data_IF_406679066023
#
_entry.id   IF_406679066023
#
_cell.length_a   1.000
_cell.length_b   1.000
_cell.length_c   1.000
_cell.angle_alpha   90.00
_cell.angle_beta   90.00
_cell.angle_gamma   90.00
#
_symmetry.space_group_name_H-M   'P 1'
#
loop_
_entity.id
_entity.type
_entity.pdbx_description
1 polymer ?
#
# COMPACT_ATOMS: atom_id res chain seq x y z
N UNK A 1 -48.64 -37.12 32.66
CA UNK A 1 -48.71 -35.57 32.32
C UNK A 1 -47.08 -35.07 33.16
N UNK A 2 -46.84 -34.03 31.64
CA UNK A 2 -45.46 -33.85 31.05
C UNK A 2 -44.63 -33.12 32.42
N UNK A 3 -44.02 -33.48 32.72
CA UNK A 3 -42.52 -32.30 33.36
C UNK A 3 -41.60 -31.51 31.78
N UNK A 4 -41.93 -30.17 31.73
CA UNK A 4 -41.66 -29.32 31.33
C UNK A 4 -39.85 -29.48 30.84
N UNK A 5 -40.03 -29.33 29.33
CA UNK A 5 -38.67 -29.53 28.62
C UNK A 5 -37.80 -27.85 29.26
N UNK A 6 -36.63 -28.58 29.88
CA UNK A 6 -35.37 -27.89 30.28
C UNK A 6 -34.50 -27.76 29.32
N UNK A 7 -34.63 -27.09 28.14
CA UNK A 7 -33.88 -26.85 26.81
C UNK A 7 -33.59 -24.99 26.54
N UNK A 8 -33.19 -24.29 27.34
CA UNK A 8 -32.46 -23.17 26.52
C UNK A 8 -30.59 -23.15 27.09
N UNK A 9 -29.68 -23.89 26.43
CA UNK A 9 -28.56 -23.63 26.43
C UNK A 9 -28.06 -22.74 25.83
N UNK A 10 -27.70 -21.97 25.75
CA UNK A 10 -27.15 -20.41 25.01
C UNK A 10 -25.70 -21.34 24.22
N UNK A 11 -26.53 -21.18 22.50
CA UNK A 11 -25.73 -21.64 21.51
C UNK A 11 -24.15 -21.02 21.34
N UNK A 12 -23.59 -21.79 22.30
CA UNK A 12 -21.81 -21.37 22.45
C UNK A 12 -21.14 -22.10 20.80
N UNK A 13 -22.22 -21.73 19.94
CA UNK A 13 -21.67 -22.10 17.81
C UNK A 13 -21.33 -20.74 17.22
N UNK A 14 -20.77 -19.84 17.31
CA UNK A 14 -20.72 -18.97 16.66
C UNK A 14 -19.65 -18.27 16.37
N UNK A 15 -18.52 -19.21 16.15
CA UNK A 15 -17.22 -19.18 16.08
C UNK A 15 -16.86 -20.12 14.66
N UNK A 16 -16.85 -19.66 13.15
CA UNK A 16 -16.22 -19.80 12.24
C UNK A 16 -16.64 -18.57 11.18
N UNK A 17 -17.07 -17.74 11.54
CA UNK A 17 -16.59 -16.09 10.43
C UNK A 17 -15.31 -15.33 10.70
N UNK A 18 -14.25 -15.67 11.98
CA UNK A 18 -13.40 -15.02 12.13
C UNK A 18 -12.27 -15.20 11.27
N UNK A 19 -11.92 -16.30 10.52
CA UNK A 19 -10.55 -16.62 10.07
C UNK A 19 -10.52 -15.76 8.32
N UNK A 20 -11.39 -16.45 7.85
CA UNK A 20 -11.59 -16.21 6.38
C UNK A 20 -12.00 -14.71 6.09
N UNK A 21 -12.77 -14.26 6.78
CA UNK A 21 -13.24 -12.49 6.96
C UNK A 21 -11.85 -11.34 7.22
N UNK A 22 -11.19 -11.94 8.69
CA UNK A 22 -9.75 -11.52 8.89
C UNK A 22 -8.77 -11.28 7.66
N UNK A 23 -8.41 -12.98 6.91
CA UNK A 23 -7.55 -12.57 5.90
C UNK A 23 -8.07 -12.04 4.51
N UNK A 24 -9.53 -11.86 4.61
CA UNK A 24 -9.99 -10.96 3.38
C UNK A 24 -9.74 -9.86 3.29
N UNK A 25 -9.58 -9.05 4.53
CA UNK A 25 -9.80 -7.96 5.36
C UNK A 25 -8.26 -7.83 5.04
N UNK A 26 -7.56 -8.24 5.49
CA UNK A 26 -5.38 -8.05 5.19
C UNK A 26 -5.28 -7.55 3.61
N UNK A 27 -5.92 -9.06 3.04
CA UNK A 27 -5.19 -9.28 1.64
C UNK A 27 -6.07 -7.07 1.22
N UNK A 28 -7.59 -7.28 1.34
CA UNK A 28 -7.69 -5.87 1.02
C UNK A 28 -6.85 -4.60 1.47
N UNK A 29 -6.67 -4.60 2.38
CA UNK A 29 -5.66 -3.45 3.16
C UNK A 29 -4.29 -3.76 2.55
N UNK A 30 -3.63 -4.88 2.03
CA UNK A 30 -2.45 -5.07 1.47
C UNK A 30 -2.74 -4.74 0.13
N UNK A 31 -3.57 -4.71 -1.01
CA UNK A 31 -3.77 -4.43 -2.14
C UNK A 31 -3.83 -2.78 -2.24
N UNK A 32 -4.81 -1.95 -1.26
CA UNK A 32 -4.89 -0.83 -1.32
C UNK A 32 -3.41 0.09 -1.01
N UNK A 33 -2.58 -0.69 0.01
CA UNK A 33 -1.21 0.07 0.27
C UNK A 33 -0.65 -0.27 -0.79
N UNK A 34 -0.81 -1.30 -1.68
CA UNK A 34 0.45 -1.82 -2.98
C UNK A 34 0.04 -0.67 -3.97
N UNK A 35 -1.37 -0.82 -4.24
CA UNK A 35 -1.64 0.73 -5.28
C UNK A 35 -1.77 2.10 -5.00
N UNK A 36 -1.50 1.85 -3.48
CA UNK A 36 -1.27 3.71 -3.28
C UNK A 36 -0.16 3.74 -3.55
N UNK A 37 1.01 2.96 -3.23
CA UNK A 37 2.58 3.30 -3.73
C UNK A 37 3.16 3.26 -4.62
N UNK A 38 1.88 1.94 -5.77
CA UNK A 38 2.50 2.20 -6.52
C UNK A 38 1.94 3.39 -8.22
N UNK A 39 1.10 3.79 -7.41
CA UNK A 39 0.47 5.35 -8.28
C UNK A 39 1.38 6.76 -8.29
N UNK A 40 2.10 6.78 -7.38
CA UNK A 40 2.73 8.30 -7.40
C UNK A 40 4.54 7.57 -8.31
N UNK A 41 5.02 6.42 -8.63
CA UNK A 41 5.89 5.74 -8.64
C UNK A 41 5.19 6.10 -10.48
N UNK A 42 4.02 5.60 -10.80
CA UNK A 42 3.92 5.56 -12.19
C UNK A 42 4.11 7.11 -12.59
N UNK A 43 3.41 7.93 -11.77
CA UNK A 43 3.34 9.56 -12.24
C UNK A 43 4.91 10.35 -12.38
N UNK A 44 6.00 9.76 -11.73
CA UNK A 44 6.88 10.27 -11.18
C UNK A 44 7.81 9.39 -12.59
N UNK A 45 7.91 8.56 -12.87
CA UNK A 45 8.20 8.02 -13.89
C UNK A 45 8.02 8.96 -15.45
N UNK A 46 6.56 8.90 -15.06
CA UNK A 46 5.83 9.59 -16.62
C UNK A 46 6.27 10.96 -16.64
N UNK A 47 6.33 11.57 -15.78
CA UNK A 47 7.06 13.07 -15.68
C UNK A 47 8.82 13.15 -16.09
N UNK A 48 9.57 11.95 -15.65
CA UNK A 48 11.49 12.11 -15.63
C UNK A 48 10.96 11.62 -17.21
N UNK A 49 10.41 10.75 -17.76
CA UNK A 49 10.23 10.60 -18.93
C UNK A 49 9.96 11.52 -19.68
N UNK A 50 9.06 12.31 -19.19
CA UNK A 50 8.15 13.89 -20.32
C UNK A 50 9.72 14.50 -20.54
N UNK A 51 10.42 14.93 -19.22
CA UNK A 51 11.73 15.50 -19.00
C UNK A 51 12.28 15.26 -19.92
N UNK A 52 12.89 13.80 -20.13
CA UNK A 52 13.88 13.33 -20.70
C UNK A 52 13.32 13.37 -22.59
N UNK A 53 12.18 12.86 -22.73
CA UNK A 53 11.40 13.03 -23.99
C UNK A 53 11.82 14.41 -25.19
N UNK A 54 11.76 15.34 -24.20
CA UNK A 54 12.40 16.71 -23.98
C UNK A 54 13.55 17.18 -24.48
N UNK A 55 14.65 16.38 -23.63
CA UNK A 55 15.92 17.01 -23.68
C UNK A 55 16.55 16.40 -24.35
N UNK A 56 15.94 15.04 -24.77
CA UNK A 56 17.31 14.38 -25.58
C UNK A 56 17.55 14.84 -26.95
N UNK A 57 17.20 15.18 -27.62
CA UNK A 57 17.40 15.84 -28.95
C UNK A 57 18.47 17.25 -28.75
N UNK A 58 18.34 17.82 -27.53
CA UNK A 58 19.54 18.32 -27.44
C UNK A 58 20.60 18.13 -26.88
N UNK A 59 20.89 17.18 -26.24
CA UNK A 59 21.90 16.32 -25.27
C UNK A 59 22.47 15.11 -26.08
N UNK A 60 21.86 14.20 -26.83
CA UNK A 60 21.78 13.28 -27.38
C UNK A 60 22.22 13.45 -29.02
N UNK A 61 23.45 12.53 -29.58
CA UNK A 61 23.78 12.71 -31.07
C UNK A 61 22.94 12.05 -31.83
N UNK A 62 22.58 12.93 -33.27
CA UNK A 62 21.22 12.51 -34.10
C UNK A 62 21.15 11.35 -34.66
N UNK A 63 21.85 10.35 -34.55
CA UNK A 63 21.77 8.45 -34.91
C UNK A 63 21.03 8.14 -33.67
N UNK A 64 20.51 8.61 -32.71
CA UNK A 64 20.22 8.17 -31.23
C UNK A 64 19.01 8.97 -30.68
N UNK A 65 18.83 9.66 -31.53
CA UNK A 65 17.66 10.96 -30.74
C UNK A 65 16.40 10.46 -30.98
N UNK A 66 16.16 10.05 -32.19
CA UNK A 66 14.78 9.64 -32.58
C UNK A 66 14.32 8.23 -32.05
N UNK A 67 15.75 7.61 -31.67
CA UNK A 67 15.10 6.04 -31.12
C UNK A 67 14.90 6.19 -29.56
N UNK A 68 16.04 6.78 -28.78
CA UNK A 68 15.65 7.50 -27.99
C UNK A 68 13.88 8.57 -27.21
N UNK A 69 13.87 9.32 -27.95
CA UNK A 69 12.70 10.35 -28.24
C UNK A 69 11.28 8.95 -28.10
N UNK A 70 11.62 8.30 -29.21
CA UNK A 70 10.24 6.85 -29.47
C UNK A 70 10.05 6.60 -28.39
N UNK A 71 11.27 6.30 -28.19
CA UNK A 71 11.25 4.82 -26.63
C UNK A 71 10.68 5.79 -25.39
N UNK A 72 11.02 6.88 -25.05
CA UNK A 72 10.70 7.73 -23.88
C UNK A 72 8.90 7.94 -23.98
N UNK A 73 8.19 8.12 -25.24
CA UNK A 73 7.15 8.42 -25.35
C UNK A 73 6.10 7.31 -24.96
N UNK A 74 6.98 6.49 -25.80
CA UNK A 74 6.39 4.50 -25.34
C UNK A 74 6.07 4.37 -23.54
N UNK A 75 7.24 4.84 -22.76
CA UNK A 75 7.11 4.78 -21.21
C UNK A 75 6.32 5.90 -20.89
N UNK A 76 6.30 7.15 -21.21
CA UNK A 76 5.51 7.63 -20.79
C UNK A 76 3.93 7.26 -20.66
N UNK A 77 3.64 6.80 -22.24
CA UNK A 77 2.11 6.41 -22.64
C UNK A 77 1.77 5.42 -21.77
N UNK A 78 2.76 4.23 -21.27
CA UNK A 78 2.72 3.26 -20.47
C UNK A 78 2.51 3.50 -18.87
N UNK A 79 3.36 4.13 -18.62
CA UNK A 79 3.48 5.09 -17.49
C UNK A 79 1.91 5.38 -16.66
N UNK A 80 1.54 6.81 -17.98
CA UNK A 80 -0.06 7.50 -17.46
C UNK A 80 -1.05 6.56 -17.85
N UNK A 81 -1.06 5.52 -18.58
CA UNK A 81 -1.82 4.43 -18.60
C UNK A 81 -2.01 3.98 -17.13
N UNK A 82 -0.90 3.36 -16.92
CA UNK A 82 -1.23 2.26 -15.64
C UNK A 82 -1.52 3.03 -14.03
N UNK A 83 -0.88 4.79 -14.20
CA UNK A 83 -1.46 5.74 -13.21
C UNK A 83 -2.78 5.83 -13.37
N UNK A 84 -3.42 5.76 -14.38
CA UNK A 84 -5.18 5.96 -14.27
C UNK A 84 -5.49 4.86 -14.22
N UNK A 85 -5.21 3.44 -14.66
CA UNK A 85 -5.87 2.65 -14.19
C UNK A 85 -5.38 2.38 -12.60
N UNK A 86 -4.52 2.25 -11.58
CA UNK A 86 -4.25 2.60 -10.75
C UNK A 86 -5.18 3.50 -10.05
N UNK A 87 -5.12 4.53 -10.12
CA UNK A 87 -6.24 5.91 -9.88
C UNK A 87 -7.82 5.07 -9.75
N UNK A 88 -8.44 4.25 -10.76
CA UNK A 88 -9.70 3.69 -10.91
C UNK A 88 -10.13 3.00 -10.25
N UNK A 89 -8.95 1.58 -9.96
CA UNK A 89 -9.27 0.56 -9.78
C UNK A 89 -8.09 0.01 -8.69
N UNK A 90 -8.05 -0.73 -7.61
CA UNK A 90 -7.41 -1.25 -7.03
C UNK A 90 -6.70 -2.69 -7.41
N UNK A 91 -5.90 -2.83 -7.35
CA UNK A 91 -5.43 -3.41 -7.96
C UNK A 91 -4.75 -4.40 -7.14
N UNK A 92 -4.70 -5.95 -6.95
CA UNK A 92 -4.02 -7.35 -6.55
C UNK A 92 -2.73 -7.30 -6.51
N UNK A 93 -1.99 -7.75 -5.41
CA UNK A 93 -0.63 -7.37 -5.26
C UNK A 93 0.17 -7.96 -6.28
N UNK A 94 -0.01 -9.09 -6.76
CA UNK A 94 0.24 -9.55 -7.81
C UNK A 94 0.32 -8.72 -9.17
N UNK A 95 -1.00 -8.39 -9.03
CA UNK A 95 -0.73 -7.32 -10.54
C UNK A 95 -0.27 -6.00 -10.11
N UNK A 96 0.19 -5.30 -8.91
CA UNK A 96 1.18 -4.31 -8.79
C UNK A 96 3.11 -4.55 -8.86
N UNK A 97 2.81 -5.53 -8.72
CA UNK A 97 4.23 -6.32 -8.87
C UNK A 97 4.30 -6.44 -10.39
N UNK A 98 3.68 -7.40 -11.03
CA UNK A 98 3.36 -7.52 -12.54
C UNK A 98 4.09 -5.89 -13.75
N UNK A 99 3.14 -5.37 -13.10
CA UNK A 99 2.95 -3.75 -13.32
C UNK A 99 4.38 -3.05 -13.34
N UNK A 100 4.99 -3.18 -11.95
CA UNK A 100 6.18 -2.58 -11.61
C UNK A 100 6.97 -3.16 -12.30
N UNK A 101 7.09 -4.56 -12.02
CA UNK A 101 8.43 -5.20 -13.02
C UNK A 101 8.48 -5.05 -14.28
N UNK A 102 6.75 -4.85 -15.21
CA UNK A 102 7.29 -4.27 -16.72
C UNK A 102 7.66 -3.06 -16.69
N UNK A 103 7.00 -1.97 -16.02
CA UNK A 103 8.18 -0.53 -15.76
C UNK A 103 9.40 -0.78 -16.15
N UNK A 104 9.84 -1.00 -14.77
CA UNK A 104 10.97 -0.89 -14.60
C UNK A 104 12.29 -1.34 -15.26
N UNK A 105 11.53 -2.94 -16.00
CA UNK A 105 12.37 -3.84 -17.46
C UNK A 105 12.29 -2.43 -18.37
N UNK A 106 10.97 -1.73 -18.92
CA UNK A 106 11.21 -0.91 -19.85
C UNK A 106 11.97 -0.04 -19.57
N UNK A 107 12.27 0.47 -18.48
CA UNK A 107 13.12 1.78 -18.12
C UNK A 107 14.27 1.35 -18.19
N UNK A 108 14.67 -0.04 -17.79
CA UNK A 108 15.91 -0.65 -17.82
C UNK A 108 16.12 -1.01 -19.21
N UNK A 109 15.47 -1.41 -20.15
CA UNK A 109 15.45 -1.23 -21.60
C UNK A 109 16.25 0.09 -21.99
N UNK A 110 15.35 1.29 -22.21
CA UNK A 110 15.79 2.13 -22.51
C UNK A 110 17.27 2.79 -22.11
N UNK A 111 17.29 2.42 -20.47
CA UNK A 111 19.09 2.80 -19.80
C UNK A 111 19.90 2.16 -20.91
N UNK A 112 19.99 0.83 -21.23
CA UNK A 112 20.65 -0.04 -21.86
C UNK A 112 20.59 0.00 -23.26
N UNK A 113 19.37 0.44 -24.03
CA UNK A 113 19.73 0.93 -25.51
C UNK A 113 20.56 2.43 -26.12
N UNK A 114 19.99 3.30 -25.22
CA UNK A 114 20.88 4.40 -25.17
C UNK A 114 22.11 3.96 -24.49
N UNK A 115 22.76 3.48 -23.77
CA UNK A 115 24.23 2.77 -23.54
C UNK A 115 24.98 2.12 -24.60
N UNK A 116 23.69 1.10 -25.33
CA UNK A 116 24.35 0.19 -26.54
C UNK A 116 25.02 1.42 -27.67
N UNK A 117 23.53 2.59 -27.31
CA UNK A 117 24.27 3.69 -28.61
C UNK A 117 25.55 4.32 -28.53
N UNK A 118 26.09 4.28 -27.48
CA UNK A 118 26.99 5.26 -27.16
C UNK A 118 26.70 6.66 -26.44
N UNK A 119 24.86 6.71 -26.48
CA UNK A 119 24.65 7.99 -26.34
C UNK A 119 24.38 8.47 -24.46
N UNK A 120 24.60 7.26 -23.70
CA UNK A 120 24.46 7.50 -22.36
C UNK A 120 25.77 7.19 -21.36
N UNK A 121 26.59 7.91 -21.46
CA UNK A 121 27.94 7.16 -20.95
C UNK A 121 27.53 7.13 -19.49
N UNK A 122 26.80 7.61 -18.48
CA UNK A 122 26.36 7.47 -17.36
C UNK A 122 25.19 6.13 -16.99
N UNK A 123 25.12 5.00 -17.92
CA UNK A 123 24.40 4.10 -18.07
C UNK A 123 24.50 3.03 -16.47
N UNK A 124 25.44 2.97 -15.94
CA UNK A 124 25.75 2.65 -14.84
C UNK A 124 25.31 3.14 -13.53
N UNK A 125 25.53 4.37 -13.48
CA UNK A 125 24.46 5.23 -12.76
C UNK A 125 23.03 5.19 -12.81
N UNK A 126 22.55 5.42 -14.16
CA UNK A 126 21.20 4.66 -14.24
C UNK A 126 20.68 3.91 -13.51
N UNK A 127 20.97 2.34 -13.99
CA UNK A 127 20.37 1.44 -13.78
C UNK A 127 20.86 1.49 -12.09
N UNK A 128 21.40 1.90 -11.41
CA UNK A 128 22.04 1.71 -9.90
C UNK A 128 20.55 2.64 -9.11
N UNK A 129 20.47 4.03 -10.20
CA UNK A 129 19.33 4.79 -9.54
C UNK A 129 18.13 3.84 -9.53
N UNK A 130 17.80 2.95 -11.07
CA UNK A 130 16.74 1.93 -11.25
C UNK A 130 16.96 1.21 -10.01
N UNK A 131 17.48 0.54 -9.49
CA UNK A 131 17.70 -0.31 -8.65
C UNK A 131 17.48 0.35 -7.21
N UNK A 132 17.65 1.12 -7.25
CA UNK A 132 17.17 1.86 -5.61
C UNK A 132 15.90 2.46 -5.75
N UNK A 133 15.29 2.54 -7.16
CA UNK A 133 13.54 3.16 -7.11
C UNK A 133 13.01 1.79 -7.05
N UNK A 134 13.20 0.34 -8.21
CA UNK A 134 12.31 -0.49 -8.00
C UNK A 134 12.46 -1.58 -6.73
N UNK A 135 13.21 -1.88 -5.46
CA UNK A 135 13.09 -1.85 -4.44
C UNK A 135 12.34 -1.10 -3.46
N UNK A 136 12.16 0.44 -3.46
CA UNK A 136 11.37 1.15 -2.91
C UNK A 136 9.81 1.05 -3.34
N UNK A 137 9.72 0.27 -4.53
CA UNK A 137 8.30 0.17 -4.95
C UNK A 137 7.63 -1.55 -4.63
N UNK A 138 8.64 -2.63 -4.75
CA UNK A 138 8.03 -4.10 -4.79
C UNK A 138 7.32 -4.37 -2.91
N UNK A 139 6.69 -4.29 -2.57
CA UNK A 139 6.39 -5.31 -0.87
C UNK A 139 6.93 -6.02 -1.19
N UNK A 140 6.91 -7.18 -1.73
CA UNK A 140 7.42 -8.58 -1.94
C UNK A 140 8.65 -8.77 -1.92
N UNK A 141 9.43 -9.73 -1.60
CA UNK A 141 11.27 -9.11 -1.14
C UNK A 141 11.11 -10.79 -2.52
N UNK A 142 10.31 -11.31 -2.93
CA UNK A 142 10.99 -12.04 -3.71
C UNK A 142 10.98 -11.32 -5.25
N UNK A 143 9.87 -10.67 -5.49
CA UNK A 143 9.57 -9.96 -6.54
C UNK A 143 10.81 -8.61 -6.25
N UNK A 144 11.19 -8.15 -5.77
CA UNK A 144 12.25 -6.96 -5.37
C UNK A 144 13.64 -7.73 -6.08
N UNK A 145 13.61 -8.76 -5.19
CA UNK A 145 15.26 -9.90 -5.50
C UNK A 145 15.31 -10.26 -6.76
N UNK A 146 13.95 -10.75 -7.28
CA UNK A 146 14.36 -11.23 -9.18
C UNK A 146 14.43 -9.90 -9.78
N UNK A 147 13.82 -8.58 -9.53
CA UNK A 147 13.98 -7.79 -10.66
C UNK A 147 15.07 -7.07 -10.02
N UNK A 148 15.89 -6.72 -8.95
CA UNK A 148 17.24 -6.36 -8.95
C UNK A 148 18.04 -6.95 -9.37
N UNK A 149 18.20 -8.55 -9.57
CA UNK A 149 19.19 -9.90 -9.86
C UNK A 149 18.82 -9.49 -11.64
N UNK A 150 17.53 -9.36 -12.09
CA UNK A 150 17.57 -9.41 -13.82
C UNK A 150 18.39 -7.57 -14.10
N UNK A 151 18.22 -6.72 -13.33
CA UNK A 151 18.69 -5.20 -13.61
C UNK A 151 20.49 -5.58 -13.18
N UNK A 152 20.85 -6.31 -12.56
CA UNK A 152 22.33 -6.49 -12.08
C UNK A 152 22.98 -7.56 -13.17
N UNK A 153 22.35 -8.13 -13.47
CA UNK A 153 22.91 -8.99 -14.64
C UNK A 153 22.60 -8.32 -16.10
N UNK A 154 21.73 -7.87 -16.41
CA UNK A 154 21.40 -7.09 -17.55
C UNK A 154 22.29 -5.88 -17.99
N UNK A 155 23.29 -5.21 -16.44
CA UNK A 155 23.90 -4.42 -16.42
C UNK A 155 25.48 -4.92 -16.60
N UNK A 156 25.66 -6.26 -15.82
CA UNK A 156 26.62 -7.00 -15.89
C UNK A 156 27.27 -6.91 -17.16
N UNK A 157 26.04 -7.32 -18.22
CA UNK A 157 26.50 -7.88 -19.67
C UNK A 157 26.62 -6.76 -20.54
N UNK A 158 25.89 -5.75 -20.37
CA UNK A 158 26.42 -4.62 -20.96
C UNK A 158 28.16 -4.03 -20.57
N UNK A 159 27.96 -3.88 -19.58
CA UNK A 159 28.97 -3.33 -18.92
C UNK A 159 30.13 -3.72 -19.60
N UNK A 160 30.30 -5.53 -19.37
CA UNK A 160 31.36 -6.32 -20.18
C UNK A 160 31.39 -6.07 -21.57
N UNK A 161 30.24 -5.47 -22.60
CA UNK A 161 30.42 -5.22 -23.86
C UNK A 161 30.87 -4.05 -23.85
N UNK A 162 30.63 -2.78 -23.44
CA UNK A 162 30.98 -1.69 -23.81
C UNK A 162 31.92 -1.27 -22.61
N UNK A 163 31.76 -1.05 -21.57
CA UNK A 163 32.76 -0.79 -20.36
C UNK A 163 34.70 -1.21 -20.90
N UNK A 164 35.59 0.03 -21.16
CA UNK A 164 36.72 0.06 -20.96
C UNK A 164 37.27 -1.24 -19.94
N UNK A 165 38.16 -1.79 -19.17
CA UNK A 165 38.59 -2.42 -18.41
C UNK A 165 39.11 -1.65 -17.12
N UNK A 166 39.77 -0.91 -17.55
CA UNK A 166 39.77 0.28 -16.35
C UNK A 166 38.24 0.75 -15.62
N UNK A 167 37.54 1.13 -16.71
CA UNK A 167 36.26 1.38 -15.82
C UNK A 167 35.45 0.76 -15.00
N UNK A 168 35.80 -0.94 -15.08
CA UNK A 168 34.82 -2.11 -14.83
C UNK A 168 34.66 -1.86 -13.20
N UNK A 169 36.19 -1.67 -12.44
CA UNK A 169 35.91 -1.45 -10.75
C UNK A 169 35.24 -0.30 -10.41
N UNK A 170 35.75 0.45 -10.80
CA UNK A 170 34.77 2.03 -10.30
C UNK A 170 33.52 1.67 -10.36
N UNK A 171 32.67 0.86 -11.64
CA UNK A 171 31.46 0.74 -11.95
C UNK A 171 30.50 -0.10 -10.87
N UNK A 172 31.80 -1.41 -10.85
CA UNK A 172 31.30 -2.38 -10.12
C UNK A 172 31.35 -1.96 -8.35
N UNK A 173 32.12 -1.13 -7.97
CA UNK A 173 31.78 -0.73 -6.78
C UNK A 173 30.35 0.16 -6.55
N UNK A 174 30.60 1.20 -7.61
CA UNK A 174 28.80 1.86 -7.94
C UNK A 174 28.00 1.09 -7.45
N UNK A 175 27.80 0.05 -8.66
CA UNK A 175 26.61 -0.78 -8.22
C UNK A 175 26.20 -1.69 -6.82
N UNK A 176 27.20 -2.05 -6.61
CA UNK A 176 27.52 -2.47 -4.77
C UNK A 176 26.36 -1.70 -4.44
N UNK A 177 27.29 -0.44 -4.07
CA UNK A 177 26.50 0.91 -3.35
C UNK A 177 25.36 1.30 -3.75
N UNK A 178 25.02 1.65 -4.87
CA UNK A 178 23.46 1.08 -4.89
C UNK A 178 22.55 0.21 -4.69
N UNK A 179 22.80 -1.30 -4.98
CA UNK A 179 22.78 -2.44 -4.03
C UNK A 179 22.52 -2.41 -2.99
N UNK A 180 23.31 -1.84 -1.66
CA UNK A 180 23.48 -1.94 -0.40
C UNK A 180 22.15 -0.44 -0.27
N UNK A 181 22.21 0.28 -0.76
CA UNK A 181 21.34 1.03 -0.37
C UNK A 181 20.02 0.99 -0.44
N UNK A 182 19.83 0.21 -1.87
CA UNK A 182 18.33 -0.54 -2.22
C UNK A 182 17.96 -1.43 -1.25
N UNK A 183 18.34 -2.00 -0.64
CA UNK A 183 18.37 -3.36 0.47
C UNK A 183 17.78 -2.31 1.52
N UNK A 184 19.01 -1.49 2.00
CA UNK A 184 18.11 -0.56 3.19
C UNK A 184 16.94 0.24 3.21
N UNK A 185 16.76 0.71 1.93
CA UNK A 185 14.98 1.37 1.51
C UNK A 185 14.20 -0.09 1.51
N UNK A 186 14.27 -1.04 0.90
CA UNK A 186 13.20 -1.95 0.82
C UNK A 186 13.52 -2.29 2.41
N UNK A 187 14.17 -3.20 3.17
CA UNK A 187 13.94 -3.60 4.29
C UNK A 187 13.29 -2.47 5.28
N UNK A 188 13.51 -0.82 5.28
CA UNK A 188 12.79 0.30 5.79
C UNK A 188 11.55 0.17 5.43
N UNK A 189 11.01 0.42 4.17
CA UNK A 189 9.64 0.13 3.87
C UNK A 189 8.71 -1.05 4.23
N UNK A 190 9.30 -2.32 4.45
CA UNK A 190 8.68 -3.55 4.57
C UNK A 190 8.44 -3.59 6.07
N UNK A 191 9.78 -2.70 7.08
CA UNK A 191 9.44 -2.69 8.27
C UNK A 191 8.43 -1.28 8.30
N UNK A 192 7.98 -0.69 7.44
CA UNK A 192 7.17 0.65 7.77
C UNK A 192 6.11 0.45 7.86
N UNK A 193 6.02 -0.74 6.67
CA UNK A 193 4.21 -1.16 6.33
C UNK A 193 3.93 -1.64 7.39
N UNK A 194 4.43 -2.84 8.25
CA UNK A 194 4.42 -3.55 9.33
C UNK A 194 3.96 -2.84 10.07
N UNK A 195 4.34 -1.73 11.02
CA UNK A 195 4.28 -1.01 11.79
C UNK A 195 3.11 -0.14 11.63
N UNK A 196 2.77 0.13 9.94
CA UNK A 196 1.59 1.05 9.70
C UNK A 196 0.63 0.37 9.99
N UNK A 197 0.07 -1.20 9.74
CA UNK A 197 -0.89 -2.43 9.87
C UNK A 197 -0.86 -2.42 11.41
N UNK A 198 0.25 -2.68 12.30
CA UNK A 198 -0.05 -2.91 13.40
C UNK A 198 -0.45 -1.40 14.28
N UNK A 199 -0.12 -0.54 13.70
CA UNK A 199 -1.18 0.83 14.53
C UNK A 199 -2.34 0.86 14.03
N UNK A 200 -2.93 0.45 12.81
CA UNK A 200 -4.19 0.27 11.96
C UNK A 200 -5.17 -0.46 12.96
N UNK A 201 -4.52 -2.00 12.91
CA UNK A 201 -5.14 -2.78 14.05
C UNK A 201 -5.31 -2.10 15.12
N UNK A 202 -4.21 -1.75 16.12
CA UNK A 202 -4.49 -0.75 17.33
C UNK A 202 -5.96 -0.01 17.52
N UNK A 203 -6.06 0.63 16.42
CA UNK A 203 -6.96 1.76 16.32
C UNK A 203 -8.23 1.43 15.91
N UNK A 204 -8.50 0.35 14.90
CA UNK A 204 -9.49 -0.54 15.18
C UNK A 204 -10.31 -1.18 16.65
N UNK A 205 -9.44 -1.58 17.35
CA UNK A 205 -9.81 -2.21 18.54
C UNK A 205 -10.31 -1.29 19.59
N UNK A 206 -9.65 -0.10 19.61
CA UNK A 206 -9.61 1.30 20.30
C UNK A 206 -11.17 1.56 20.22
N UNK A 207 -11.80 1.85 18.77
CA UNK A 207 -12.87 2.61 17.78
C UNK A 207 -13.71 1.53 18.69
N UNK A 208 -13.84 0.10 18.33
CA UNK A 208 -14.67 -0.57 18.67
C UNK A 208 -14.91 -0.89 19.94
N UNK A 209 -13.98 -0.97 21.13
CA UNK A 209 -13.84 -1.05 22.25
C UNK A 209 -14.36 0.48 23.34
N UNK A 210 -14.41 1.40 22.56
CA UNK A 210 -14.65 3.16 22.64
C UNK A 210 -16.69 2.75 22.25
N UNK A 211 -16.67 2.11 21.11
CA UNK A 211 -18.43 2.12 20.42
C UNK A 211 -19.20 1.42 21.72
N UNK A 212 -18.67 0.06 22.18
CA UNK A 212 -19.73 -0.36 23.35
C UNK A 212 -19.42 -0.21 24.43
N UNK A 213 -18.14 0.70 24.96
CA UNK A 213 -18.29 1.54 26.55
C UNK A 213 -19.55 2.80 26.03
N UNK A 214 -19.86 3.12 24.93
CA UNK A 214 -20.61 4.36 24.50
C UNK A 214 -22.03 4.10 24.63
N UNK A 215 -22.60 2.41 24.05
CA UNK A 215 -23.51 1.95 24.10
C UNK A 215 -23.83 1.06 25.72
N UNK A 216 -23.21 0.56 26.37
CA UNK A 216 -22.97 0.52 27.51
C UNK A 216 -23.80 1.41 28.43
N UNK A 217 -22.96 3.31 28.17
CA UNK A 217 -23.45 4.01 29.04
C UNK A 217 -24.80 4.69 28.35
N UNK A 218 -25.15 4.59 27.17
CA UNK A 218 -26.78 4.87 26.72
C UNK A 218 -27.52 4.23 26.94
N UNK A 219 -26.89 2.37 27.30
CA UNK A 219 -28.31 1.92 27.86
C UNK A 219 -28.43 1.84 29.57
N UNK A 220 -27.20 2.15 30.42
CA UNK A 220 -27.52 2.90 31.53
C UNK A 220 -28.16 4.30 31.81
N UNK A 221 -27.55 5.00 30.74
CA UNK A 221 -28.94 6.15 30.92
C UNK A 221 -30.15 6.07 30.52
N UNK A 222 -30.21 4.96 29.79
CA UNK A 222 -32.08 4.65 29.25
C UNK A 222 -32.60 3.82 30.54
N UNK A 223 -31.92 3.18 31.54
CA UNK A 223 -32.38 2.35 32.84
C UNK A 223 -32.49 3.37 33.94
N UNK A 224 -31.45 4.40 33.87
CA UNK A 224 -31.69 5.42 35.27
C UNK A 224 -32.91 6.36 34.68
N UNK A 225 -33.61 6.89 33.37
CA UNK A 225 -34.53 7.66 33.04
C UNK A 225 -35.75 6.83 33.17
N UNK A 226 -35.47 5.54 33.00
CA UNK A 226 -36.49 4.66 33.30
C UNK A 226 -37.19 4.83 34.72
N UNK A 227 -36.14 4.51 35.83
CA UNK A 227 -35.91 4.61 37.11
C UNK A 227 -36.70 5.73 37.46
N UNK A 228 -36.18 6.85 36.96
CA UNK A 228 -36.45 8.48 37.41
C UNK A 228 -38.38 8.61 37.07
N UNK A 229 -38.44 8.16 35.80
CA UNK A 229 -40.06 8.35 35.87
C UNK A 229 -41.09 7.42 36.34
N UNK A 230 -40.75 6.13 36.94
CA UNK A 230 -41.29 5.26 37.66
C UNK A 230 -41.40 6.07 38.89
N UNK A 231 -40.28 6.63 39.55
CA UNK A 231 -39.98 7.28 40.58
C UNK A 231 -41.02 8.38 40.79
N UNK A 232 -40.76 9.32 39.34
CA UNK A 232 -42.05 10.55 39.71
C UNK A 232 -43.27 9.76 39.57
N UNK A 233 -44.10 8.69 38.63
CA UNK A 233 -45.11 8.60 39.01
C UNK A 233 -45.84 7.89 40.08
N UNK A 234 -45.20 7.04 40.82
CA UNK A 234 -45.15 7.15 42.11
C UNK A 234 -45.46 8.04 43.12
N UNK A 235 -44.33 9.12 43.13
CA UNK A 235 -44.80 10.53 44.25
C UNK A 235 -46.00 10.78 43.75
N UNK A 236 -46.29 11.37 42.19
CA UNK A 236 -47.00 11.99 41.85
C UNK A 236 -48.78 11.00 42.85
N UNK A 237 -48.75 9.66 42.61
CA UNK A 237 -49.83 8.70 43.21
C UNK A 237 -50.07 8.71 44.43
N UNK A 238 -48.75 9.09 45.19
CA UNK A 238 -48.78 9.09 46.68
C UNK A 238 -49.43 10.46 46.56
N UNK A 239 -49.08 11.96 45.99
CA UNK A 239 -49.42 13.57 46.30
C UNK A 239 -51.08 13.66 46.07
N UNK A 240 -51.64 12.54 44.92
CA UNK A 240 -52.93 12.77 44.83
C UNK A 240 -53.83 11.94 45.47
N UNK A 241 -53.01 11.06 46.05
CA UNK A 241 -54.01 9.75 47.42
C UNK A 241 -54.22 10.82 48.55
N UNK A 242 -52.75 11.19 49.44
CA UNK A 242 -52.92 12.77 50.35
C UNK A 242 -53.98 13.38 49.90
N UNK A 243 -53.93 13.98 49.00
CA UNK A 243 -55.26 15.23 48.61
C UNK A 243 -56.14 15.13 48.58
N UNK A 244 -57.05 13.17 48.38
CA UNK A 244 -58.43 12.97 48.35
C UNK A 244 -58.29 12.47 49.98
N UNK A 245 -57.40 12.30 50.40
CA UNK A 245 -57.50 12.25 51.95
C UNK A 245 -57.84 13.23 53.08
N UNK A 246 -57.55 14.36 52.64
CA UNK A 246 -57.97 15.42 53.30
C UNK A 246 -59.22 16.13 52.67
N UNK A 247 -59.23 16.33 51.26
CA UNK A 247 -60.93 16.33 50.87
C UNK A 247 -62.01 15.68 51.79
N UNK A 248 -61.12 14.56 51.76
CA UNK A 248 -62.61 13.68 52.95
C UNK A 248 -62.69 13.72 54.22
N UNK A 249 -61.86 14.99 54.90
CA UNK A 249 -61.59 15.13 56.33
C UNK A 249 -62.61 16.83 56.62
#
# INVERSE_FOLDING_TARGET
MSPARDRNAPDARSAPTSLAARLAHLEGDLDRIATDGLRPAMMAVALLFTVFAIATPFIFPEPSQIPCVIYDVVLIAISLALYLICRRTTLSPRQVHIAGTAVSLGVLGNILMSGAMGANPLFSFCVGILLIASAGTMLSAVWALANAAIEIVAWAVMAWMILPASEIQPNVMCMAACFAVAFIVHVSRNVATVRILELRDGDAKRERALQQALAEADEARRELDRKVEERTAALRNELEERGRLEEQR
#
